data_IF_966640687957
#
_entry.id   IF_966640687957
#
_cell.length_a   1.000
_cell.length_b   1.000
_cell.length_c   1.000
_cell.angle_alpha   90.00
_cell.angle_beta   90.00
_cell.angle_gamma   90.00
#
_symmetry.space_group_name_H-M   'P 1'
#
loop_
_entity.id
_entity.type
_entity.pdbx_description
1 polymer ?
#
# COMPACT_ATOMS: atom_id res chain seq x y z
N UNK A 1 5.69 -13.73 4.84
CA UNK A 1 5.04 -14.64 5.66
C UNK A 1 4.47 -13.51 6.07
N UNK A 2 2.55 -13.95 5.96
CA UNK A 2 1.78 -13.10 6.94
C UNK A 2 1.46 -13.63 8.47
N UNK A 3 1.91 -12.60 8.87
CA UNK A 3 2.08 -13.01 10.23
C UNK A 3 0.68 -13.28 10.89
N UNK A 4 -0.43 -12.67 10.30
CA UNK A 4 -1.79 -13.06 10.94
C UNK A 4 -2.43 -14.13 10.58
N UNK A 5 -1.67 -14.96 9.43
CA UNK A 5 -1.99 -16.57 8.71
C UNK A 5 -1.02 -17.48 10.17
N UNK A 6 0.20 -17.02 10.04
CA UNK A 6 1.12 -17.46 11.17
C UNK A 6 0.33 -17.83 12.13
N UNK A 7 -0.13 -16.45 13.34
CA UNK A 7 -1.35 -16.71 13.91
C UNK A 7 -2.27 -18.04 13.90
N UNK A 8 -2.67 -17.44 12.96
CA UNK A 8 -4.55 -18.26 12.73
C UNK A 8 -3.86 -19.61 12.62
N UNK A 9 -2.79 -20.04 12.25
CA UNK A 9 -2.66 -21.40 12.11
C UNK A 9 -2.09 -21.90 13.66
N UNK A 10 -1.45 -20.91 14.10
CA UNK A 10 -1.16 -21.63 15.39
C UNK A 10 -2.25 -21.30 16.43
N UNK A 11 -3.14 -20.78 16.38
CA UNK A 11 -4.46 -20.75 17.33
C UNK A 11 -5.14 -21.85 17.21
N UNK A 12 -5.44 -22.02 15.42
CA UNK A 12 -6.34 -23.40 15.33
C UNK A 12 -5.75 -24.49 15.78
N UNK A 13 -4.55 -24.81 15.56
CA UNK A 13 -3.38 -25.80 16.35
C UNK A 13 -4.28 -26.03 18.01
N UNK A 14 -4.19 -24.97 18.24
CA UNK A 14 -4.28 -24.56 19.81
C UNK A 14 -6.03 -25.14 20.19
N UNK A 15 -6.65 -24.35 19.70
CA UNK A 15 -8.11 -24.80 19.53
C UNK A 15 -8.56 -26.00 19.13
N UNK A 16 -7.84 -26.87 18.23
CA UNK A 16 -7.80 -28.45 17.91
C UNK A 16 -7.56 -29.35 19.28
N UNK A 17 -6.73 -28.98 19.62
CA UNK A 17 -5.18 -29.82 20.73
C UNK A 17 -6.85 -29.67 22.18
N UNK A 18 -7.06 -28.21 22.74
CA UNK A 18 -8.04 -28.15 23.68
C UNK A 18 -9.35 -28.63 23.50
N UNK A 19 -10.07 -28.47 22.31
CA UNK A 19 -11.59 -28.64 22.17
C UNK A 19 -12.00 -29.24 21.02
N UNK A 20 -11.18 -30.22 20.16
CA UNK A 20 -11.06 -30.71 19.22
C UNK A 20 -11.52 -29.46 17.80
N UNK A 21 -12.03 -30.61 16.84
CA UNK A 21 -12.47 -29.46 15.82
C UNK A 21 -13.37 -28.11 15.72
N UNK A 22 -13.69 -27.46 16.09
CA UNK A 22 -14.21 -26.31 16.93
C UNK A 22 -15.13 -26.09 15.47
N UNK A 23 -14.72 -26.04 14.33
CA UNK A 23 -15.10 -25.25 13.06
C UNK A 23 -15.60 -23.83 13.07
N UNK A 24 -15.04 -23.04 14.12
CA UNK A 24 -15.69 -21.75 14.64
C UNK A 24 -14.10 -20.71 13.85
N UNK A 25 -15.25 -19.46 12.60
CA UNK A 25 -14.14 -18.67 12.66
C UNK A 25 -12.82 -18.15 13.16
N UNK A 26 -12.06 -17.96 13.12
CA UNK A 26 -11.15 -17.56 14.02
C UNK A 26 -10.47 -16.22 13.65
N UNK A 27 -10.84 -15.02 14.17
CA UNK A 27 -10.96 -13.60 14.10
C UNK A 27 -9.24 -13.22 14.79
N UNK A 28 -8.38 -13.10 14.16
CA UNK A 28 -6.92 -12.05 14.65
C UNK A 28 -6.78 -10.90 14.12
N UNK A 29 -7.22 -9.86 14.77
CA UNK A 29 -6.44 -8.64 14.60
C UNK A 29 -5.14 -7.54 14.96
N UNK A 30 -4.46 -6.62 14.55
CA UNK A 30 -4.13 -6.02 15.38
C UNK A 30 -4.50 -5.46 16.94
N UNK A 31 -3.45 -5.77 17.74
CA UNK A 31 -3.77 -5.11 19.20
C UNK A 31 -4.09 -3.35 19.01
N UNK A 32 -5.10 -2.90 19.78
CA UNK A 32 -5.09 -1.68 19.78
C UNK A 32 -4.28 -0.86 20.47
N UNK A 33 -3.83 0.58 20.07
CA UNK A 33 -3.00 1.11 21.14
C UNK A 33 -2.62 0.99 22.43
N UNK A 34 -4.30 1.14 23.62
CA UNK A 34 -4.43 0.90 24.63
C UNK A 34 -4.03 0.05 25.39
N UNK A 35 -3.81 -1.45 24.42
CA UNK A 35 -3.60 -2.54 25.40
C UNK A 35 -2.06 -2.82 25.10
N UNK A 36 -1.55 -3.68 25.81
CA UNK A 36 -0.51 -4.39 25.70
C UNK A 36 -0.67 -5.47 25.08
N UNK A 37 0.18 -6.01 23.70
CA UNK A 37 0.16 -7.08 22.98
C UNK A 37 0.15 -6.50 21.19
N UNK A 38 0.84 -7.44 20.19
CA UNK A 38 1.14 -7.34 19.10
C UNK A 38 -0.19 -7.55 17.89
N UNK A 39 -0.91 -8.87 18.37
CA UNK A 39 -2.84 -9.05 17.99
C UNK A 39 -3.05 -9.85 18.91
N UNK A 40 -4.26 -9.27 19.08
CA UNK A 40 -5.50 -9.68 19.42
C UNK A 40 -5.98 -10.98 18.61
N UNK A 41 -6.32 -12.13 19.52
CA UNK A 41 -7.74 -12.84 19.28
C UNK A 41 -8.76 -12.78 19.90
N UNK A 42 -9.67 -12.87 19.31
CA UNK A 42 -11.20 -12.08 19.71
C UNK A 42 -11.88 -14.13 20.27
N UNK A 43 -12.09 -14.30 21.40
CA UNK A 43 -12.12 -15.85 21.90
C UNK A 43 -14.42 -16.22 21.39
N UNK A 44 -14.91 -15.05 21.99
CA UNK A 44 -15.90 -14.99 21.73
C UNK A 44 -16.86 -16.25 20.76
N UNK A 45 -16.38 -16.59 19.67
CA UNK A 45 -16.47 -17.84 18.45
C UNK A 45 -16.20 -18.75 18.84
N UNK A 46 -15.34 -18.53 19.88
CA UNK A 46 -14.90 -20.39 20.42
C UNK A 46 -15.76 -20.96 21.68
N UNK A 47 -16.06 -20.19 22.43
CA UNK A 47 -17.16 -20.12 23.99
C UNK A 47 -18.00 -21.53 23.73
N UNK A 48 -18.90 -22.02 22.32
CA UNK A 48 -19.45 -23.27 21.99
C UNK A 48 -18.57 -24.12 22.55
N UNK A 49 -17.15 -24.25 21.85
CA UNK A 49 -16.41 -25.34 21.91
C UNK A 49 -16.11 -25.44 23.05
N UNK A 50 -15.49 -24.27 24.07
CA UNK A 50 -14.73 -24.42 25.24
C UNK A 50 -15.46 -24.45 26.34
N UNK A 51 -16.50 -24.52 26.42
CA UNK A 51 -17.90 -24.23 27.42
C UNK A 51 -17.34 -23.97 28.36
N UNK A 52 -16.56 -22.36 28.27
CA UNK A 52 -16.02 -21.72 29.37
C UNK A 52 -16.34 -20.41 29.20
N UNK A 53 -15.86 -19.89 30.21
CA UNK A 53 -16.50 -18.07 30.22
C UNK A 53 -15.58 -17.69 29.33
N UNK A 54 -15.21 -16.80 28.46
CA UNK A 54 -14.22 -16.10 27.42
C UNK A 54 -13.33 -15.56 28.34
N UNK A 55 -12.82 -15.68 29.47
CA UNK A 55 -11.85 -14.73 30.15
C UNK A 55 -10.95 -16.37 30.25
N UNK A 56 -12.02 -17.13 31.04
CA UNK A 56 -11.18 -18.74 30.75
C UNK A 56 -10.32 -19.57 29.93
N UNK A 57 -11.26 -19.01 28.75
CA UNK A 57 -10.82 -19.45 27.41
C UNK A 57 -10.03 -18.86 26.74
N UNK A 58 -9.45 -17.73 26.81
CA UNK A 58 -8.63 -16.96 26.43
C UNK A 58 -7.69 -17.01 27.37
N UNK A 59 -7.00 -17.54 28.32
CA UNK A 59 -6.30 -17.82 29.47
C UNK A 59 -5.87 -19.17 28.92
N UNK A 60 -6.40 -20.45 28.90
CA UNK A 60 -6.20 -21.31 28.56
C UNK A 60 -5.38 -21.40 27.10
N UNK A 61 -6.29 -20.73 26.11
CA UNK A 61 -5.52 -20.64 24.98
C UNK A 61 -4.32 -20.01 24.65
N UNK A 62 -3.75 -18.88 25.52
CA UNK A 62 -2.75 -17.84 25.88
C UNK A 62 -1.66 -18.95 26.35
N UNK A 63 -2.08 -19.62 27.41
CA UNK A 63 -1.31 -20.59 28.49
C UNK A 63 -0.37 -21.53 27.40
N UNK A 64 -1.36 -22.32 26.68
CA UNK A 64 -1.14 -23.23 25.28
C UNK A 64 -0.01 -22.72 24.04
N UNK A 65 -0.40 -21.61 23.64
CA UNK A 65 0.36 -20.98 23.04
C UNK A 65 1.58 -21.05 23.44
N UNK A 66 1.81 -20.22 24.65
CA UNK A 66 2.98 -19.77 24.91
C UNK A 66 3.99 -20.61 25.21
N UNK A 67 3.02 -21.99 25.83
CA UNK A 67 4.20 -22.88 25.68
C UNK A 67 4.39 -23.83 24.83
N UNK A 68 3.81 -23.72 23.74
CA UNK A 68 4.13 -24.68 22.24
C UNK A 68 4.71 -23.69 20.91
N UNK A 69 4.96 -22.51 21.31
CA UNK A 69 4.99 -21.44 20.09
C UNK A 69 6.04 -20.43 21.05
N UNK A 70 7.32 -20.70 20.83
CA UNK A 70 8.81 -19.99 20.77
C UNK A 70 8.55 -18.49 20.10
N UNK A 71 7.43 -18.38 19.42
CA UNK A 71 7.46 -17.20 18.75
C UNK A 71 6.77 -15.95 19.65
N UNK A 72 5.92 -16.86 20.66
CA UNK A 72 4.63 -16.02 21.61
C UNK A 72 5.59 -15.91 22.88
N UNK A 73 5.83 -15.04 23.67
CA UNK A 73 6.47 -14.10 24.65
C UNK A 73 5.38 -14.27 25.64
N UNK A 74 4.43 -13.86 25.48
CA UNK A 74 3.90 -13.40 26.67
C UNK A 74 2.15 -13.27 26.43
N UNK A 75 1.01 -13.47 27.02
CA UNK A 75 -0.10 -12.94 26.43
C UNK A 75 -0.60 -12.31 27.86
N UNK A 76 -1.81 -11.17 27.86
CA UNK A 76 -2.64 -10.63 27.82
C UNK A 76 -4.39 -11.02 27.80
N UNK A 77 -5.12 -10.95 28.91
CA UNK A 77 -6.83 -11.30 28.55
C UNK A 77 -7.05 -10.15 28.74
N UNK A 78 -8.21 -9.48 28.35
CA UNK A 78 -8.78 -8.10 28.82
C UNK A 78 -10.22 -8.39 28.13
N UNK A 79 -11.45 -8.89 28.95
CA UNK A 79 -12.63 -8.71 28.36
C UNK A 79 -13.18 -10.22 27.83
N UNK A 80 -12.50 -11.26 27.60
CA UNK A 80 -12.56 -12.24 26.98
C UNK A 80 -11.76 -11.95 24.99
N UNK A 81 -10.87 -10.85 25.19
CA UNK A 81 -9.88 -10.83 24.14
C UNK A 81 -8.68 -11.00 24.54
N UNK A 82 -7.68 -11.88 24.11
CA UNK A 82 -6.57 -12.41 24.16
C UNK A 82 -5.34 -12.02 23.29
N UNK A 83 -4.69 -11.18 23.95
CA UNK A 83 -4.03 -10.12 23.26
C UNK A 83 -2.20 -10.99 23.52
N UNK A 84 -1.67 -10.97 22.25
CA UNK A 84 -0.74 -12.28 22.18
C UNK A 84 0.28 -10.86 21.94
N UNK A 85 1.65 -11.09 22.59
CA UNK A 85 3.25 -10.24 22.64
C UNK A 85 3.91 -11.18 21.93
N UNK A 86 4.53 -11.05 20.48
CA UNK A 86 5.65 -11.73 20.25
C UNK A 86 7.18 -11.52 20.43
N UNK A 87 7.53 -12.63 20.51
CA UNK A 87 9.28 -12.29 20.61
C UNK A 87 10.11 -11.30 20.35
N UNK A 88 11.32 -10.89 20.17
CA UNK A 88 11.88 -9.59 19.73
C UNK A 88 12.61 -10.55 18.76
N UNK A 89 13.09 -11.85 19.17
CA UNK A 89 13.51 -12.52 18.13
C UNK A 89 13.05 -12.63 16.75
N UNK A 90 11.67 -12.68 16.89
CA UNK A 90 10.72 -12.91 15.78
C UNK A 90 11.22 -12.06 14.91
N UNK A 91 10.83 -11.10 15.49
CA UNK A 91 10.31 -9.72 14.80
C UNK A 91 11.92 -9.06 14.29
N UNK A 92 12.89 -9.56 14.64
CA UNK A 92 14.69 -9.42 14.43
C UNK A 92 14.47 -10.01 13.16
N UNK A 93 14.18 -12.00 13.08
CA UNK A 93 14.22 -13.16 12.23
C UNK A 93 13.02 -12.32 10.64
N UNK A 94 12.16 -11.88 11.19
CA UNK A 94 11.21 -11.09 9.94
C UNK A 94 11.66 -9.62 9.62
N UNK A 95 12.05 -8.99 10.01
CA UNK A 95 13.76 -7.81 9.61
C UNK A 95 14.27 -8.21 8.58
N UNK A 96 15.22 -9.14 9.19
CA UNK A 96 16.17 -10.12 8.16
C UNK A 96 15.33 -10.44 6.91
N UNK A 97 14.64 -11.60 6.97
CA UNK A 97 13.88 -11.81 6.02
C UNK A 97 13.63 -10.85 5.41
N UNK A 98 12.45 -9.66 5.11
CA UNK A 98 12.32 -8.40 4.53
C UNK A 98 13.70 -7.61 3.91
N UNK A 99 14.72 -8.17 4.58
CA UNK A 99 15.67 -6.80 4.18
C UNK A 99 16.59 -7.40 3.54
N UNK A 100 16.47 -9.05 3.00
CA UNK A 100 17.43 -9.80 2.47
C UNK A 100 16.32 -10.21 1.08
N UNK A 101 15.52 -9.45 0.92
CA UNK A 101 14.36 -9.67 -0.19
C UNK A 101 14.35 -8.56 -1.50
N UNK A 102 15.08 -8.33 -1.92
CA UNK A 102 15.23 -7.08 -2.42
C UNK A 102 13.91 -7.05 -3.84
N UNK A 103 13.09 -7.95 -3.71
CA UNK A 103 11.56 -7.54 -4.33
C UNK A 103 10.46 -8.08 -3.45
N UNK A 104 10.50 -7.88 -2.11
CA UNK A 104 9.75 -7.43 -0.99
C UNK A 104 8.63 -6.30 -1.25
N UNK A 105 7.39 -6.69 -1.42
CA UNK A 105 6.20 -5.64 -1.98
C UNK A 105 6.17 -5.73 -3.16
N UNK A 106 6.67 -7.01 -3.69
CA UNK A 106 6.44 -6.96 -5.38
C UNK A 106 5.15 -8.70 -5.36
N UNK A 107 4.21 -8.60 -6.34
CA UNK A 107 3.67 -9.71 -7.03
C UNK A 107 4.38 -10.45 -7.98
N UNK A 108 4.26 -11.32 -8.28
CA UNK A 108 4.73 -12.31 -9.41
C UNK A 108 3.78 -11.48 -10.25
N UNK A 109 4.37 -11.81 -11.61
CA UNK A 109 4.01 -11.21 -12.59
C UNK A 109 2.43 -11.94 -13.21
N UNK A 110 1.41 -10.97 -13.30
CA UNK A 110 0.13 -11.02 -13.90
C UNK A 110 -0.24 -11.84 -15.52
N UNK A 111 0.58 -11.35 -16.22
CA UNK A 111 0.74 -11.29 -17.66
C UNK A 111 -0.20 -10.60 -18.26
N UNK A 112 -0.71 -9.27 -17.49
CA UNK A 112 -1.52 -8.07 -17.77
C UNK A 112 -0.31 -6.63 -18.64
N UNK A 113 -1.51 -6.33 -19.25
CA UNK A 113 -0.25 -4.83 -20.22
C UNK A 113 -1.42 -3.94 -19.02
N UNK A 114 -0.64 -3.07 -19.02
CA UNK A 114 -1.41 -1.63 -18.69
C UNK A 114 -0.88 -0.48 -18.91
N UNK A 115 -1.91 0.09 -20.00
CA UNK A 115 -1.36 1.33 -20.24
C UNK A 115 -1.31 2.30 -19.54
N UNK A 116 -0.19 3.45 -19.13
CA UNK A 116 -1.51 4.98 -18.51
C UNK A 116 -0.09 6.13 -19.05
N UNK A 117 -1.50 6.95 -19.22
CA UNK A 117 -1.41 8.31 -19.17
C UNK A 117 -0.76 9.18 -18.72
N UNK A 118 0.03 9.92 -18.37
CA UNK A 118 0.21 11.11 -17.67
C UNK A 118 1.37 11.88 -18.65
N UNK A 119 1.38 13.38 -17.40
CA UNK A 119 2.52 14.42 -18.20
C UNK A 119 2.01 14.59 -19.74
N UNK A 120 0.89 15.10 -19.77
CA UNK A 120 0.16 15.39 -21.27
C UNK A 120 -0.55 17.15 -21.06
N UNK A 121 0.70 17.82 -20.87
CA UNK A 121 0.49 19.12 -20.99
C UNK A 121 0.32 19.37 -22.21
N UNK A 122 -0.58 21.08 -22.42
CA UNK A 122 -0.57 21.69 -22.87
C UNK A 122 0.37 22.20 -23.88
N UNK A 123 0.73 22.53 -24.76
CA UNK A 123 2.31 23.52 -25.18
C UNK A 123 2.30 24.79 -24.92
N UNK A 124 1.29 24.90 -25.13
CA UNK A 124 1.04 26.58 -25.08
C UNK A 124 0.83 27.17 -23.74
N UNK A 125 1.27 27.09 -22.85
CA UNK A 125 1.67 27.38 -21.61
C UNK A 125 2.62 26.80 -21.01
N UNK A 126 3.32 27.86 -19.45
CA UNK A 126 4.16 27.10 -18.65
C UNK A 126 3.42 26.27 -17.83
N UNK A 127 4.39 25.36 -17.53
CA UNK A 127 4.08 24.45 -16.33
C UNK A 127 4.02 25.36 -14.80
N UNK A 128 3.07 24.47 -14.28
CA UNK A 128 2.55 25.39 -12.87
C UNK A 128 2.55 23.80 -12.29
N UNK A 129 2.43 24.28 -10.63
CA UNK A 129 2.78 22.97 -9.51
C UNK A 129 1.16 21.71 -9.92
N UNK A 130 0.15 22.39 -10.80
CA UNK A 130 -0.71 21.28 -10.93
C UNK A 130 -0.08 20.37 -11.72
N UNK A 131 0.65 20.28 -12.66
CA UNK A 131 1.21 19.44 -13.85
C UNK A 131 2.07 18.56 -12.87
N UNK A 132 3.16 19.42 -11.92
CA UNK A 132 3.95 18.14 -11.30
C UNK A 132 3.09 17.11 -10.41
N UNK A 133 2.06 17.59 -10.06
CA UNK A 133 0.88 16.99 -8.92
C UNK A 133 0.59 16.09 -9.87
N UNK A 134 -0.24 15.92 -11.04
CA UNK A 134 -0.46 15.05 -12.25
C UNK A 134 0.55 14.23 -12.74
N UNK A 135 1.56 14.77 -13.07
CA UNK A 135 3.07 13.76 -13.50
C UNK A 135 3.32 12.64 -11.87
N UNK A 136 3.34 13.36 -11.03
CA UNK A 136 3.45 12.46 -9.64
C UNK A 136 2.93 11.00 -9.08
N UNK A 137 1.72 11.77 -9.47
CA UNK A 137 -0.16 10.90 -9.17
C UNK A 137 0.66 9.78 -10.36
N UNK A 138 0.20 10.16 -11.82
CA UNK A 138 0.29 9.11 -12.69
C UNK A 138 1.59 8.56 -13.05
N UNK A 139 2.95 8.89 -12.45
CA UNK A 139 4.01 8.02 -11.84
C UNK A 139 3.80 7.20 -10.35
N UNK A 140 3.33 7.61 -9.83
CA UNK A 140 3.32 6.93 -8.12
C UNK A 140 2.06 5.52 -8.76
N UNK A 141 1.19 5.87 -9.51
CA UNK A 141 -0.13 4.72 -10.22
C UNK A 141 0.92 3.90 -11.16
N UNK A 142 1.81 4.11 -11.60
CA UNK A 142 2.26 3.33 -13.02
C UNK A 142 3.44 2.39 -11.64
N UNK A 143 3.89 2.98 -10.35
CA UNK A 143 4.90 2.25 -9.96
C UNK A 143 3.76 1.17 -9.03
N UNK A 144 2.73 1.78 -8.63
CA UNK A 144 1.74 0.41 -7.80
C UNK A 144 1.42 -0.56 -8.82
N UNK A 145 1.01 -0.32 -9.94
CA UNK A 145 0.83 -1.30 -10.57
C UNK A 145 1.98 -2.31 -11.47
N UNK A 146 2.86 -1.87 -11.56
CA UNK A 146 4.22 -2.78 -11.51
C UNK A 146 4.32 -3.30 -10.52
N UNK A 147 4.54 -2.77 -9.19
CA UNK A 147 4.72 -3.86 -8.08
C UNK A 147 3.37 -4.64 -7.94
N UNK A 148 2.30 -4.54 -8.27
CA UNK A 148 1.49 -5.79 -8.59
C UNK A 148 1.64 -6.50 -9.52
N UNK A 149 2.75 -6.82 -10.20
CA UNK A 149 3.23 -7.67 -10.75
C UNK A 149 2.46 -7.32 -12.76
N UNK A 150 2.03 -6.11 -12.68
CA UNK A 150 1.38 -6.04 -13.93
C UNK A 150 2.93 -5.57 -15.21
N UNK A 151 2.75 -5.69 -16.29
CA UNK A 151 3.28 -4.90 -17.38
C UNK A 151 2.66 -3.48 -17.31
N UNK A 152 3.71 -2.54 -16.92
CA UNK A 152 3.20 -1.02 -17.52
C UNK A 152 3.68 -0.26 -18.76
N UNK A 153 3.07 0.33 -19.65
CA UNK A 153 3.79 0.82 -20.52
C UNK A 153 3.06 2.42 -20.23
N UNK A 154 4.32 3.41 -20.04
CA UNK A 154 3.83 4.74 -19.62
C UNK A 154 3.63 5.52 -21.06
N UNK A 155 2.91 6.19 -21.24
CA UNK A 155 2.97 7.36 -22.37
C UNK A 155 2.68 8.30 -21.66
N UNK A 156 2.65 9.62 -23.04
CA UNK A 156 2.24 11.44 -22.92
C UNK A 156 1.67 11.22 -24.30
N UNK A 157 0.45 12.27 -24.34
CA UNK A 157 0.25 12.87 -25.51
C UNK A 157 0.93 14.29 -25.74
N UNK A 158 1.65 14.49 -27.13
CA UNK A 158 2.12 16.12 -26.66
C UNK A 158 0.40 16.88 -27.93
N UNK A 159 0.58 17.54 -26.61
CA UNK A 159 -0.93 18.23 -26.90
C UNK A 159 -0.38 18.89 -27.55
N UNK A 160 -0.18 19.75 -29.09
CA UNK A 160 0.21 20.66 -30.08
C UNK A 160 -0.70 21.05 -30.89
N UNK A 161 -2.44 20.57 -30.92
CA UNK A 161 -3.07 20.58 -31.81
C UNK A 161 -4.03 21.11 -30.86
N UNK A 162 -4.80 22.45 -31.00
CA UNK A 162 -6.13 22.84 -30.78
C UNK A 162 -6.96 24.14 -30.71
N UNK A 163 -7.66 24.85 -30.71
CA UNK A 163 -8.03 25.91 -30.99
C UNK A 163 -7.40 27.44 -30.38
N UNK A 164 -7.17 26.73 -28.95
CA UNK A 164 -6.19 27.74 -28.06
C UNK A 164 -4.51 27.87 -28.54
N UNK A 165 -3.56 26.54 -29.01
CA UNK A 165 -2.26 26.41 -29.21
C UNK A 165 -2.40 27.04 -30.52
N UNK A 166 -3.61 27.34 -31.65
CA UNK A 166 -4.00 27.87 -32.99
C UNK A 166 -3.69 29.66 -33.13
N UNK A 167 -4.43 29.45 -31.91
CA UNK A 167 -4.96 31.12 -31.24
C UNK A 167 -3.56 31.88 -31.22
N UNK A 168 -2.44 31.06 -30.24
CA UNK A 168 -0.84 31.22 -29.49
C UNK A 168 -0.43 31.54 -30.98
N UNK A 169 -0.77 30.54 -31.34
CA UNK A 169 0.29 30.51 -32.95
C UNK A 169 0.10 31.45 -34.15
N UNK A 170 -0.86 31.83 -34.16
CA UNK A 170 -1.61 33.10 -34.84
C UNK A 170 -1.02 34.22 -34.43
N UNK A 171 -1.53 34.65 -32.96
CA UNK A 171 -0.90 35.86 -32.48
C UNK A 171 0.92 35.79 -32.36
N UNK A 172 1.40 34.89 -32.52
CA UNK A 172 2.84 34.97 -32.52
C UNK A 172 2.94 35.41 -33.95
N UNK A 173 2.67 34.75 -34.90
CA UNK A 173 2.61 34.97 -36.82
C UNK A 173 2.42 36.78 -36.80
N UNK A 174 1.79 37.07 -36.41
CA UNK A 174 0.73 38.41 -36.71
C UNK A 174 1.70 39.46 -36.13
N UNK A 175 2.15 38.88 -35.07
CA UNK A 175 2.20 40.34 -33.73
C UNK A 175 4.31 39.81 -33.15
N UNK A 176 4.25 39.03 -33.28
CA UNK A 176 5.73 38.62 -32.91
C UNK A 176 6.59 38.93 -33.41
N UNK A 177 6.89 39.69 -34.86
CA UNK A 177 7.37 40.51 -35.56
C UNK A 177 8.91 38.77 -35.86
N UNK A 178 8.90 37.88 -35.75
CA UNK A 178 10.30 36.94 -35.73
C UNK A 178 10.91 36.57 -34.48
N UNK A 179 10.15 36.74 -32.88
CA UNK A 179 10.63 36.38 -32.27
C UNK A 179 10.66 35.43 -31.62
N UNK A 180 12.07 34.79 -31.59
CA UNK A 180 12.57 33.09 -31.02
C UNK A 180 13.13 33.03 -29.74
N UNK A 181 12.57 32.24 -29.08
CA UNK A 181 13.41 31.76 -27.64
C UNK A 181 14.67 32.35 -27.79
N UNK A 182 16.01 32.34 -28.66
CA UNK A 182 16.81 32.68 -28.99
C UNK A 182 17.29 34.23 -28.87
N UNK A 183 16.35 35.17 -29.73
CA UNK A 183 16.48 36.47 -29.45
C UNK A 183 15.88 36.68 -28.57
N UNK A 184 14.82 35.98 -27.83
CA UNK A 184 14.41 36.84 -26.33
C UNK A 184 14.27 36.40 -24.73
N UNK A 185 15.79 35.85 -24.98
CA UNK A 185 16.35 34.99 -23.77
C UNK A 185 15.14 34.06 -23.13
N UNK A 186 14.06 33.84 -23.86
CA UNK A 186 12.77 33.37 -23.12
C UNK A 186 12.88 32.20 -23.30
N UNK A 187 12.73 31.12 -22.55
CA UNK A 187 11.91 29.68 -22.54
C UNK A 187 11.23 29.29 -23.94
N UNK A 188 10.91 28.37 -24.48
CA UNK A 188 9.96 28.29 -25.64
C UNK A 188 8.72 28.20 -25.03
N UNK A 189 8.23 27.80 -24.22
CA UNK A 189 6.70 27.74 -23.43
C UNK A 189 6.71 28.78 -22.68
N UNK A 190 7.18 29.94 -22.11
CA UNK A 190 7.64 31.11 -21.59
C UNK A 190 6.65 32.05 -23.09
N UNK A 191 7.31 32.01 -23.86
CA UNK A 191 7.52 32.65 -25.45
C UNK A 191 6.58 32.37 -26.04
N UNK A 192 5.67 31.44 -26.20
CA UNK A 192 4.62 30.81 -26.33
C UNK A 192 3.62 31.53 -25.81
N UNK A 193 3.70 31.25 -24.35
CA UNK A 193 2.39 31.85 -23.52
C UNK A 193 2.12 32.95 -23.32
N UNK A 194 3.46 33.61 -23.63
CA UNK A 194 2.92 35.42 -23.43
C UNK A 194 2.51 35.76 -24.71
N UNK A 195 1.98 35.04 -26.16
CA UNK A 195 1.11 35.36 -27.35
C UNK A 195 -0.08 34.25 -26.59
N UNK A 196 -0.60 33.72 -25.57
CA UNK A 196 -1.91 33.08 -25.88
C UNK A 196 -2.63 33.76 -24.93
N UNK A 197 -2.28 35.30 -23.48
CA UNK A 197 -3.10 36.27 -23.26
C UNK A 197 -3.49 37.07 -24.33
#
# INVERSE_FOLDING_TARGET
MNIEQFLTDKVAAAVSTLYGNAGAPLQIQKTRKEFEGDYTLVVFPLLKASRKSPEATATEIGEYLVANTPEIKAFNVIKGFLNLSLDSAFWAARFREVAANDTFGQAAPTGRTVMIEYSSPNTNKPLHLGHIRNNLLGYSVAQILKANGNKVIKVNLVNDRGIHICKSMLAWKLYGGGETPASSGMKGDHLVGKYYV
#
